data_IF_247692175393
#
_entry.id   IF_247692175393
#
_cell.length_a   1.000
_cell.length_b   1.000
_cell.length_c   1.000
_cell.angle_alpha   90.00
_cell.angle_beta   90.00
_cell.angle_gamma   90.00
#
_symmetry.space_group_name_H-M   'P 1'
#
loop_
_entity.id
_entity.type
_entity.pdbx_description
1 polymer ?
#
# COMPACT_ATOMS: atom_id res chain seq x y z
N UNK A 1 6.74 -11.93 -29.16
CA UNK A 1 8.02 -10.36 -29.25
C UNK A 1 7.48 -9.58 -29.65
N UNK A 2 6.53 -9.60 -30.55
CA UNK A 2 5.56 -8.27 -30.88
C UNK A 2 5.07 -7.51 -29.94
N UNK A 3 4.35 -8.12 -29.06
CA UNK A 3 3.75 -7.47 -27.96
C UNK A 3 4.54 -7.25 -26.98
N UNK A 4 5.19 -7.61 -26.29
CA UNK A 4 6.38 -7.65 -25.40
C UNK A 4 6.92 -5.97 -25.93
N UNK A 5 7.04 -5.68 -26.84
CA UNK A 5 7.71 -4.58 -27.49
C UNK A 5 6.96 -3.27 -27.81
N UNK A 6 5.77 -3.53 -27.79
CA UNK A 6 4.70 -2.45 -27.56
C UNK A 6 4.50 -2.32 -26.28
N UNK A 7 4.24 -3.12 -25.57
CA UNK A 7 3.98 -2.61 -23.22
C UNK A 7 5.67 -2.17 -23.16
N UNK A 8 6.43 -2.75 -23.52
CA UNK A 8 7.92 -1.93 -23.01
C UNK A 8 7.82 -0.35 -23.51
N UNK A 9 7.29 0.27 -24.94
CA UNK A 9 7.15 1.06 -25.30
C UNK A 9 6.00 2.36 -24.64
N UNK A 10 4.59 1.38 -24.21
CA UNK A 10 4.02 2.48 -23.53
C UNK A 10 4.39 2.74 -22.02
N UNK A 11 5.19 2.02 -21.76
CA UNK A 11 5.57 2.03 -20.04
C UNK A 11 6.98 2.94 -20.16
N UNK A 12 8.15 2.89 -21.17
CA UNK A 12 8.64 3.83 -21.66
C UNK A 12 8.02 5.37 -22.02
N UNK A 13 6.62 5.05 -22.46
CA UNK A 13 5.90 6.18 -23.14
C UNK A 13 5.69 7.12 -21.73
N UNK A 14 5.01 6.44 -20.86
CA UNK A 14 4.39 6.60 -19.30
C UNK A 14 5.73 7.47 -18.28
N UNK A 15 6.88 6.85 -18.33
CA UNK A 15 8.19 7.10 -17.70
C UNK A 15 8.45 8.56 -18.43
N UNK A 16 8.75 8.46 -19.99
CA UNK A 16 8.86 9.69 -20.73
C UNK A 16 7.55 10.69 -20.49
N UNK A 17 7.10 10.38 -20.64
CA UNK A 17 5.82 11.83 -19.94
C UNK A 17 6.08 11.91 -18.27
N UNK A 18 6.77 11.07 -17.88
CA UNK A 18 6.51 12.10 -16.36
C UNK A 18 7.95 12.43 -16.04
N UNK A 19 9.27 12.04 -17.07
CA UNK A 19 10.42 12.41 -17.16
C UNK A 19 10.18 13.75 -17.88
N UNK A 20 9.10 13.69 -18.97
CA UNK A 20 9.07 15.19 -19.45
C UNK A 20 9.16 16.46 -19.06
N UNK A 21 8.28 15.90 -17.82
CA UNK A 21 7.86 17.38 -16.75
C UNK A 21 9.17 17.81 -15.71
N UNK A 22 10.38 17.19 -16.01
CA UNK A 22 11.76 17.32 -15.45
C UNK A 22 11.94 18.03 -16.83
N UNK A 23 12.38 17.97 -17.84
CA UNK A 23 12.81 19.30 -18.93
C UNK A 23 12.79 20.69 -18.82
N UNK A 24 13.69 21.16 -18.03
CA UNK A 24 14.35 22.36 -18.93
C UNK A 24 15.66 22.52 -18.81
N UNK A 25 16.46 21.47 -18.74
CA UNK A 25 17.57 21.85 -18.74
C UNK A 25 18.57 20.92 -19.54
N UNK A 26 17.80 19.68 -20.08
CA UNK A 26 18.84 18.77 -20.86
C UNK A 26 19.13 19.37 -22.34
N UNK A 27 18.58 20.51 -22.76
CA UNK A 27 19.26 20.87 -24.34
C UNK A 27 20.34 21.65 -24.43
N UNK A 28 21.22 22.43 -23.28
CA UNK A 28 22.16 23.48 -23.23
C UNK A 28 23.26 22.02 -23.25
N UNK A 29 23.51 21.43 -22.24
CA UNK A 29 24.43 20.53 -21.84
C UNK A 29 24.88 19.34 -23.01
N UNK A 30 23.80 18.77 -23.58
CA UNK A 30 24.06 17.77 -24.51
C UNK A 30 24.55 18.34 -26.07
N UNK A 31 24.56 20.17 -26.24
CA UNK A 31 25.34 20.34 -27.66
C UNK A 31 26.95 20.59 -27.41
N UNK A 32 26.84 21.24 -26.06
CA UNK A 32 28.46 21.91 -25.61
C UNK A 32 29.43 20.46 -25.49
N UNK A 33 29.01 19.32 -25.57
CA UNK A 33 29.81 18.11 -24.81
C UNK A 33 29.69 17.53 -26.26
N UNK A 34 29.02 17.39 -27.47
CA UNK A 34 29.17 16.74 -28.46
C UNK A 34 29.79 17.42 -29.73
N UNK A 35 30.83 18.17 -29.04
CA UNK A 35 31.40 18.97 -30.25
C UNK A 35 32.62 19.25 -30.12
N UNK A 36 33.24 18.77 -28.67
CA UNK A 36 34.41 18.82 -28.12
C UNK A 36 34.89 17.33 -27.84
N UNK A 37 34.25 15.95 -27.87
CA UNK A 37 34.69 15.00 -27.77
C UNK A 37 35.19 13.98 -28.73
N UNK A 38 35.31 14.38 -29.89
CA UNK A 38 35.68 13.28 -31.09
C UNK A 38 36.84 13.54 -31.43
N UNK A 39 38.02 14.38 -30.63
CA UNK A 39 39.16 14.83 -31.14
C UNK A 39 40.18 14.32 -30.02
N UNK A 40 40.45 13.76 -29.32
CA UNK A 40 41.57 13.44 -28.36
C UNK A 40 41.44 11.72 -28.24
N UNK A 41 42.13 10.84 -27.87
CA UNK A 41 42.14 9.69 -27.22
C UNK A 41 43.56 10.49 -26.54
N UNK A 42 43.13 9.62 -24.62
CA UNK A 42 44.24 9.76 -24.16
C UNK A 42 43.09 10.76 -23.05
N UNK A 43 41.98 10.63 -22.85
CA UNK A 43 41.74 11.07 -21.41
C UNK A 43 41.03 10.07 -20.15
N UNK A 44 41.82 10.23 -19.33
CA UNK A 44 40.90 10.00 -18.04
C UNK A 44 39.55 10.72 -17.88
N UNK A 45 38.81 9.67 -17.34
CA UNK A 45 37.18 10.03 -17.07
C UNK A 45 37.25 11.63 -15.95
N UNK A 46 36.91 12.69 -16.47
CA UNK A 46 36.46 13.58 -16.10
C UNK A 46 35.75 13.85 -14.66
N UNK A 47 35.27 12.46 -14.39
CA UNK A 47 34.29 11.96 -13.09
C UNK A 47 34.65 10.93 -12.25
N UNK A 48 35.09 11.66 -10.69
CA UNK A 48 35.54 10.34 -9.91
C UNK A 48 34.84 9.15 -9.69
N UNK A 49 35.44 8.12 -9.36
CA UNK A 49 34.40 7.33 -9.19
C UNK A 49 33.88 7.86 -7.85
N UNK A 50 34.25 8.40 -6.71
CA UNK A 50 32.97 8.68 -5.94
C UNK A 50 31.83 9.85 -6.46
N UNK A 51 31.55 10.26 -7.39
CA UNK A 51 30.37 10.30 -7.79
C UNK A 51 29.27 9.04 -7.91
N UNK A 52 29.52 8.34 -7.71
CA UNK A 52 28.74 7.16 -7.48
C UNK A 52 28.97 6.80 -6.34
N UNK A 53 27.62 7.43 -5.69
CA UNK A 53 27.87 7.39 -4.14
C UNK A 53 26.59 6.27 -3.56
N UNK A 54 26.88 4.72 -4.13
CA UNK A 54 26.26 4.35 -3.59
C UNK A 54 27.35 2.43 -3.85
N UNK A 55 28.64 3.38 -4.30
CA UNK A 55 29.93 2.77 -3.81
C UNK A 55 30.04 3.16 -2.13
N UNK A 56 30.43 1.41 -1.53
CA UNK A 56 30.83 1.65 0.09
C UNK A 56 32.16 1.62 -0.16
N UNK A 57 32.77 0.33 -1.24
CA UNK A 57 33.97 -0.31 -1.10
C UNK A 57 35.08 0.02 -1.93
N UNK A 58 35.62 0.83 -2.22
CA UNK A 58 36.26 1.75 -3.06
C UNK A 58 38.43 1.11 -3.27
N UNK A 59 38.32 -0.44 -2.12
CA UNK A 59 39.73 -1.22 -2.40
C UNK A 59 39.67 -2.41 -3.18
N UNK A 60 38.19 -2.65 -4.02
CA UNK A 60 37.81 -3.29 -4.96
C UNK A 60 38.96 -3.03 -6.09
N UNK A 61 39.89 -3.71 -6.63
CA UNK A 61 40.68 -3.63 -8.06
C UNK A 61 39.58 -3.67 -9.05
N UNK A 62 40.33 -3.15 -10.35
CA UNK A 62 39.41 -2.42 -11.87
C UNK A 62 38.08 -1.92 -11.59
N UNK A 63 37.80 -1.03 -10.44
CA UNK A 63 37.07 -0.23 -10.24
C UNK A 63 36.59 0.61 -11.12
N UNK A 64 37.39 0.72 -12.07
CA UNK A 64 37.35 1.75 -13.48
C UNK A 64 37.33 1.00 -14.66
N UNK A 65 37.47 -0.22 -14.68
CA UNK A 65 36.82 -1.20 -15.74
C UNK A 65 35.03 -1.28 -15.24
N UNK A 66 35.12 -1.68 -14.19
CA UNK A 66 33.47 -2.21 -13.78
C UNK A 66 32.77 -0.89 -14.00
N UNK A 67 33.18 0.58 -13.57
CA UNK A 67 32.68 1.53 -13.74
C UNK A 67 32.93 2.46 -14.87
N UNK A 68 33.13 2.16 -16.58
CA UNK A 68 33.01 3.14 -17.30
C UNK A 68 32.68 4.63 -17.10
N UNK A 69 33.41 5.59 -17.63
CA UNK A 69 33.03 6.76 -17.28
C UNK A 69 31.63 7.33 -17.81
N UNK A 70 31.44 6.86 -18.92
CA UNK A 70 29.99 6.49 -20.18
C UNK A 70 28.66 6.50 -18.61
N UNK A 71 28.75 5.72 -17.89
CA UNK A 71 27.94 5.03 -16.86
C UNK A 71 27.86 6.02 -15.69
N UNK A 72 29.23 6.75 -15.22
CA UNK A 72 29.65 7.79 -14.44
C UNK A 72 28.53 9.17 -15.07
N UNK A 73 28.51 9.42 -16.44
CA UNK A 73 27.90 10.23 -17.02
C UNK A 73 26.13 10.13 -16.84
N UNK A 74 26.11 8.93 -17.07
CA UNK A 74 24.67 8.50 -16.98
C UNK A 74 24.13 8.34 -15.51
N UNK A 75 25.01 8.58 -14.60
CA UNK A 75 24.74 8.22 -13.23
C UNK A 75 24.32 9.51 -12.86
N UNK A 76 24.80 10.50 -13.19
CA UNK A 76 24.35 11.98 -13.02
C UNK A 76 23.77 12.93 -13.70
N UNK A 77 23.08 12.43 -14.72
CA UNK A 77 21.48 12.50 -15.52
C UNK A 77 20.97 11.87 -14.69
N UNK A 78 20.84 10.43 -14.05
CA UNK A 78 19.95 10.22 -13.65
C UNK A 78 19.59 10.37 -12.27
N UNK A 79 20.93 11.78 -11.49
CA UNK A 79 20.23 11.52 -10.51
C UNK A 79 19.16 13.07 -9.98
N UNK A 80 18.66 13.41 -10.47
CA UNK A 80 17.29 13.79 -10.21
C UNK A 80 15.97 13.41 -10.12
N UNK A 81 15.92 11.86 -10.73
CA UNK A 81 15.36 10.86 -10.01
C UNK A 81 15.54 9.68 -8.97
N UNK A 82 16.88 9.35 -8.99
CA UNK A 82 17.11 9.00 -8.05
C UNK A 82 16.93 9.81 -6.67
N UNK A 83 16.92 11.30 -6.49
CA UNK A 83 16.44 11.86 -5.45
C UNK A 83 15.21 11.86 -4.86
N UNK A 84 14.26 12.00 -6.09
CA UNK A 84 13.02 11.95 -6.28
C UNK A 84 12.73 10.54 -5.09
N UNK A 85 13.13 9.38 -5.81
CA UNK A 85 12.95 8.39 -5.49
C UNK A 85 13.46 8.00 -4.06
N UNK A 86 14.91 8.39 -3.71
CA UNK A 86 15.29 8.33 -2.00
C UNK A 86 14.17 9.28 -1.36
N UNK A 87 13.83 10.20 -1.86
CA UNK A 87 12.67 11.30 -1.21
C UNK A 87 11.44 10.65 -0.44
N UNK A 88 10.85 9.81 -1.62
CA UNK A 88 9.38 9.15 -1.51
C UNK A 88 9.93 7.91 -0.18
N UNK A 89 11.30 7.30 -0.76
CA UNK A 89 11.58 5.94 0.26
C UNK A 89 11.56 6.31 1.64
N UNK A 90 12.40 7.77 1.74
CA UNK A 90 13.14 7.83 3.11
C UNK A 90 12.06 9.05 3.89
N UNK A 91 11.36 9.92 3.28
CA UNK A 91 10.51 10.87 3.60
C UNK A 91 9.10 10.52 3.88
N UNK A 92 8.43 10.29 2.80
CA UNK A 92 7.04 9.87 2.33
C UNK A 92 7.10 7.88 3.14
N UNK A 93 7.74 7.14 3.27
CA UNK A 93 7.53 5.91 3.54
C UNK A 93 7.00 5.91 5.23
N UNK A 94 7.77 7.10 6.19
CA UNK A 94 7.21 6.44 7.43
C UNK A 94 6.11 7.50 7.41
N UNK A 95 5.85 8.61 6.83
CA UNK A 95 4.54 8.92 7.33
C UNK A 95 3.29 8.03 6.81
N UNK A 96 3.03 7.06 5.68
CA UNK A 96 2.46 5.62 5.21
C UNK A 96 2.40 4.65 6.56
N UNK A 97 3.58 4.50 6.87
CA UNK A 97 3.63 3.32 7.87
C UNK A 97 3.12 4.16 9.38
N UNK A 98 3.02 5.45 9.51
CA UNK A 98 2.49 6.01 10.80
C UNK A 98 0.87 5.81 10.65
N UNK A 99 0.29 6.25 9.40
CA UNK A 99 -1.00 6.61 9.07
C UNK A 99 -1.39 4.76 9.18
N UNK A 100 -0.86 4.18 8.28
CA UNK A 100 -1.24 2.90 7.83
C UNK A 100 -1.38 1.83 9.07
N UNK A 101 -0.41 2.17 9.73
CA UNK A 101 -0.71 1.24 11.19
C UNK A 101 -1.74 1.48 11.97
N UNK A 102 -2.37 2.97 11.95
CA UNK A 102 -2.95 3.07 13.13
C UNK A 102 -4.65 3.58 12.52
N UNK A 103 -4.80 3.59 11.27
CA UNK A 103 -5.64 3.11 10.57
C UNK A 103 -5.86 1.84 10.53
N UNK A 104 -5.23 0.63 10.27
CA UNK A 104 -5.45 -0.83 10.02
C UNK A 104 -5.90 -1.52 11.53
N UNK A 105 -4.96 -0.56 12.26
CA UNK A 105 -5.47 -1.06 13.95
C UNK A 105 -6.91 -0.53 14.86
N UNK A 106 -7.35 0.74 13.90
CA UNK A 106 -8.86 1.50 13.54
C UNK A 106 -9.56 0.21 13.37
N UNK A 107 -9.28 -0.17 11.70
CA UNK A 107 -10.14 -1.11 11.14
C UNK A 107 -10.43 -2.56 11.44
N UNK A 108 -9.00 -3.15 12.72
CA UNK A 108 -9.28 -4.04 12.96
C UNK A 108 -10.30 -4.07 14.13
N UNK A 109 -10.03 -3.22 15.46
CA UNK A 109 -11.12 -2.81 16.36
C UNK A 109 -12.55 -1.91 15.88
N UNK A 110 -12.61 -1.77 14.81
CA UNK A 110 -14.14 -1.36 14.28
C UNK A 110 -14.84 -2.49 13.72
N UNK A 111 -13.85 -3.43 12.86
CA UNK A 111 -14.64 -4.70 12.26
C UNK A 111 -15.05 -5.64 13.58
N UNK A 112 -14.14 -5.74 14.82
CA UNK A 112 -14.08 -6.34 15.97
C UNK A 112 -15.50 -5.86 16.68
N UNK A 113 -15.85 -5.31 16.54
CA UNK A 113 -17.41 -4.33 17.21
C UNK A 113 -18.87 -5.31 16.76
N UNK A 114 -19.97 -6.12 17.56
CA UNK A 114 -20.49 -7.33 17.72
C UNK A 114 -21.28 -7.10 16.51
N UNK A 115 -21.39 -5.18 16.00
CA UNK A 115 -22.68 -4.66 14.61
C UNK A 115 -21.80 -5.12 13.49
N UNK A 116 -20.31 -6.00 13.56
CA UNK A 116 -20.07 -5.87 12.48
C UNK A 116 -19.31 -7.05 11.95
N UNK A 117 -19.57 -7.59 13.28
CA UNK A 117 -18.85 -8.81 13.31
C UNK A 117 -19.48 -10.30 12.85
N UNK A 118 -20.82 -10.10 12.72
CA UNK A 118 -21.44 -11.16 12.27
C UNK A 118 -21.39 -11.38 10.57
N UNK A 119 -20.72 -10.61 9.94
CA UNK A 119 -20.36 -10.59 8.69
C UNK A 119 -19.21 -11.29 8.72
N UNK A 120 -19.22 -12.46 7.38
CA UNK A 120 -18.21 -13.43 6.81
C UNK A 120 -16.82 -12.74 6.47
N UNK A 121 -17.70 -11.40 5.46
CA UNK A 121 -16.28 -10.31 5.13
C UNK A 121 -16.02 -9.97 6.06
N UNK A 122 -16.11 -9.76 7.70
CA UNK A 122 -15.39 -9.12 8.90
C UNK A 122 -14.10 -9.73 9.12
N UNK A 123 -14.32 -11.48 9.35
CA UNK A 123 -13.26 -12.11 9.27
C UNK A 123 -12.33 -11.94 8.04
N UNK A 124 -12.49 -12.23 7.25
CA UNK A 124 -10.96 -11.61 5.94
C UNK A 124 -10.50 -10.45 5.82
N UNK A 125 -11.41 -9.12 6.26
CA UNK A 125 -11.12 -8.15 6.27
C UNK A 125 -10.54 -7.57 7.71
N UNK A 126 -10.59 -8.38 9.03
CA UNK A 126 -9.56 -8.59 9.97
C UNK A 126 -8.42 -8.88 9.66
N UNK A 127 -8.27 -10.38 9.48
CA UNK A 127 -7.09 -10.70 8.74
C UNK A 127 -6.49 -10.16 8.20
N UNK A 128 -6.93 -9.36 6.72
CA UNK A 128 -6.06 -8.25 6.20
C UNK A 128 -5.20 -7.00 7.03
N UNK A 129 -6.36 -6.26 7.50
CA UNK A 129 -6.00 -5.34 8.42
C UNK A 129 -4.71 -5.88 9.35
N UNK A 130 -4.82 -7.13 9.85
CA UNK A 130 -3.56 -8.02 10.82
C UNK A 130 -2.44 -7.66 10.00
N UNK A 131 -2.34 -8.39 8.40
CA UNK A 131 -1.46 -8.99 7.64
C UNK A 131 -0.79 -7.73 7.09
N UNK A 132 -1.60 -6.63 6.70
CA UNK A 132 -1.16 -4.85 6.12
C UNK A 132 -0.26 -4.40 7.21
N UNK A 133 -0.86 -4.84 8.87
CA UNK A 133 -0.20 -3.92 9.50
C UNK A 133 1.99 -4.68 10.11
N UNK A 134 1.53 -6.08 10.01
CA UNK A 134 2.50 -6.92 9.71
C UNK A 134 3.93 -6.24 8.59
N UNK A 135 3.06 -6.62 6.95
CA UNK A 135 3.92 -5.76 6.27
C UNK A 135 4.16 -4.36 5.96
N UNK A 136 3.70 -3.17 7.03
CA UNK A 136 4.24 -2.10 6.82
C UNK A 136 5.53 -1.89 8.07
N UNK A 137 5.05 -2.88 9.33
CA UNK A 137 6.35 -2.78 10.37
C UNK A 137 7.17 -4.00 9.83
N UNK A 138 7.40 -4.41 9.26
CA UNK A 138 7.99 -5.83 9.86
C UNK A 138 9.24 -5.89 7.93
N UNK A 139 8.11 -5.35 7.26
CA UNK A 139 8.59 -4.92 5.79
C UNK A 139 9.68 -3.06 5.70
N UNK A 140 8.53 -2.19 5.64
CA UNK A 140 9.06 -1.20 5.28
C UNK A 140 9.37 -0.07 6.57
N UNK A 141 8.86 -0.67 8.06
CA UNK A 141 9.60 0.32 9.22
C UNK A 141 11.20 -0.14 9.49
N UNK A 142 10.97 -1.23 9.58
CA UNK A 142 12.05 -2.41 9.40
C UNK A 142 13.61 -1.51 8.27
N UNK A 143 12.64 -1.73 6.96
CA UNK A 143 13.63 -1.69 5.86
C UNK A 143 14.37 0.11 5.84
N UNK A 144 13.62 0.78 5.94
CA UNK A 144 13.94 2.25 6.62
C UNK A 144 14.91 2.46 7.89
N UNK A 145 14.65 1.55 8.84
CA UNK A 145 15.59 1.28 9.89
C UNK A 145 16.72 1.08 9.87
N UNK A 146 17.06 -0.23 9.52
CA UNK A 146 18.17 -0.41 8.27
C UNK A 146 19.23 0.57 7.49
N UNK A 147 18.04 1.37 6.97
CA UNK A 147 18.93 1.81 5.46
C UNK A 147 18.87 3.02 6.39
N UNK A 148 18.71 4.20 7.35
CA UNK A 148 19.33 5.39 8.01
C UNK A 148 19.84 5.23 9.43
N UNK A 149 19.71 3.97 9.91
CA UNK A 149 20.43 3.73 11.14
C UNK A 149 21.58 2.59 10.94
N UNK A 150 22.92 3.23 10.70
CA UNK A 150 24.06 2.00 10.70
C UNK A 150 23.86 1.18 12.44
N UNK A 151 23.74 1.27 13.25
CA UNK A 151 23.29 0.80 14.48
C UNK A 151 22.20 -0.27 14.02
N UNK A 152 20.97 -0.17 13.50
CA UNK A 152 20.09 -0.81 13.34
C UNK A 152 21.06 -2.31 12.11
N UNK A 153 21.64 -1.87 11.27
CA UNK A 153 21.94 -2.55 9.78
C UNK A 153 22.62 -3.59 10.50
N UNK A 154 23.63 -2.54 11.42
CA UNK A 154 25.20 -3.63 12.01
C UNK A 154 24.34 -4.88 12.83
N UNK A 155 22.82 -4.37 13.83
CA UNK A 155 22.78 -5.52 14.94
C UNK A 155 21.86 -7.27 13.59
N UNK A 156 21.24 -6.25 12.32
CA UNK A 156 20.78 -7.55 11.31
C UNK A 156 22.31 -7.93 10.90
N UNK A 157 23.33 -7.25 10.57
CA UNK A 157 24.53 -7.95 10.29
C UNK A 157 25.02 -8.63 10.87
N UNK A 158 25.14 -8.64 12.12
CA UNK A 158 25.87 -9.45 13.02
C UNK A 158 25.16 -10.31 13.29
N UNK A 159 23.60 -10.45 13.52
CA UNK A 159 23.05 -11.52 14.19
C UNK A 159 22.31 -12.21 12.96
N UNK A 160 22.90 -12.99 12.40
CA UNK A 160 22.40 -14.39 11.30
C UNK A 160 20.71 -14.43 11.55
N UNK A 161 20.18 -14.85 12.51
CA UNK A 161 18.99 -14.65 13.22
C UNK A 161 18.27 -13.81 12.67
N UNK A 162 18.16 -13.05 13.16
CA UNK A 162 17.74 -11.99 13.27
C UNK A 162 17.62 -11.70 12.08
N UNK A 163 18.53 -11.36 10.96
CA UNK A 163 17.92 -11.01 9.67
C UNK A 163 17.75 -12.39 8.64
N UNK A 164 17.63 -13.20 9.27
CA UNK A 164 17.26 -14.40 8.59
C UNK A 164 15.94 -14.27 8.40
N UNK A 165 15.10 -14.67 9.87
CA UNK A 165 14.14 -14.45 10.75
C UNK A 165 13.66 -13.16 10.07
N UNK A 166 13.74 -11.74 9.46
CA UNK A 166 13.38 -10.69 9.00
C UNK A 166 13.03 -11.11 7.70
N UNK A 167 13.62 -11.59 6.68
CA UNK A 167 13.56 -12.08 5.34
C UNK A 167 12.57 -12.70 5.10
N UNK A 168 12.25 -13.50 6.36
CA UNK A 168 11.00 -14.57 5.95
C UNK A 168 9.75 -13.61 6.54
N UNK A 169 9.80 -12.60 7.32
CA UNK A 169 8.59 -12.48 7.86
C UNK A 169 8.31 -11.00 7.09
N UNK A 170 8.85 -10.38 6.34
CA UNK A 170 8.86 -9.43 5.37
C UNK A 170 8.33 -10.25 4.37
N UNK A 171 8.09 -11.33 3.94
CA UNK A 171 7.77 -11.95 3.16
C UNK A 171 6.43 -12.35 3.38
N UNK A 172 6.07 -13.26 4.29
CA UNK A 172 5.01 -13.49 4.77
C UNK A 172 3.86 -12.83 5.33
N UNK A 173 3.97 -11.57 5.55
CA UNK A 173 2.89 -10.49 6.01
C UNK A 173 2.86 -9.59 4.31
N UNK A 174 3.90 -9.85 3.56
CA UNK A 174 2.87 -8.75 2.15
C UNK A 174 2.39 -10.14 1.41
N UNK A 175 2.70 -11.08 0.82
CA UNK A 175 2.12 -12.51 0.58
C UNK A 175 0.85 -12.73 1.16
N UNK A 176 0.88 -12.70 2.42
CA UNK A 176 -0.29 -13.39 3.05
C UNK A 176 -1.29 -12.20 3.29
N UNK A 177 -1.23 -10.69 2.89
CA UNK A 177 -1.77 -9.30 2.64
C UNK A 177 -2.38 -9.93 0.95
N UNK A 178 -1.62 -9.69 0.28
CA UNK A 178 -1.57 -10.26 -1.21
C UNK A 178 -2.74 -11.59 -1.52
N UNK A 179 -2.57 -12.51 -0.90
CA UNK A 179 -3.31 -13.33 -1.22
C UNK A 179 -4.71 -13.04 -0.51
N UNK A 180 -5.08 -13.45 0.79
CA UNK A 180 -5.96 -12.53 1.59
C UNK A 180 -7.04 -11.80 0.52
N UNK A 181 -6.33 -10.64 -0.52
CA UNK A 181 -6.96 -9.97 -1.43
C UNK A 181 -7.73 -11.15 -2.45
N UNK A 182 -7.02 -11.88 -2.97
CA UNK A 182 -7.01 -13.17 -4.29
C UNK A 182 -8.72 -13.54 -3.64
N UNK A 183 -8.01 -14.74 -2.29
CA UNK A 183 -9.51 -14.94 -1.43
C UNK A 183 -10.74 -14.56 -1.41
N UNK A 184 -10.23 -13.63 -0.81
CA UNK A 184 -11.65 -12.47 -0.41
C UNK A 184 -12.55 -11.88 -2.00
N UNK A 185 -11.63 -12.02 -2.73
CA UNK A 185 -12.18 -11.85 -4.24
C UNK A 185 -13.00 -12.93 -4.25
N UNK A 186 -12.55 -14.20 -4.37
CA UNK A 186 -13.08 -15.21 -5.17
C UNK A 186 -14.10 -15.59 -4.12
N UNK A 187 -13.98 -15.38 -2.87
CA UNK A 187 -15.20 -15.97 -2.10
C UNK A 187 -16.21 -15.50 -2.53
N UNK A 188 -16.64 -13.86 -2.81
CA UNK A 188 -17.55 -13.12 -3.26
C UNK A 188 -18.05 -13.47 -4.45
N UNK A 189 -16.92 -13.65 -5.69
CA UNK A 189 -17.30 -14.51 -6.91
C UNK A 189 -18.45 -15.95 -6.55
N UNK A 190 -18.04 -16.30 -5.59
CA UNK A 190 -18.71 -17.97 -5.62
C UNK A 190 -20.34 -17.62 -4.85
N UNK A 191 -20.08 -16.53 -3.92
CA UNK A 191 -21.10 -16.25 -3.18
C UNK A 191 -22.14 -15.28 -4.36
N UNK A 192 -22.08 -15.30 -5.53
CA UNK A 192 -22.52 -14.35 -6.30
C UNK A 192 -23.35 -15.31 -7.44
N UNK A 193 -22.07 -16.34 -8.17
CA UNK A 193 -22.28 -17.33 -8.74
C UNK A 193 -23.23 -18.31 -8.14
N UNK A 194 -23.12 -18.62 -7.44
CA UNK A 194 -23.96 -19.66 -6.39
C UNK A 194 -24.78 -19.47 -5.43
N UNK A 195 -25.67 -18.75 -5.61
CA UNK A 195 -26.93 -18.25 -4.43
C UNK A 195 -27.27 -19.16 -3.68
N UNK A 196 -28.01 -20.83 -4.37
CA UNK A 196 -28.42 -21.45 -3.70
C UNK A 196 -27.52 -22.35 -2.95
N UNK A 197 -26.36 -23.42 -3.76
CA UNK A 197 -25.27 -24.19 -3.54
C UNK A 197 -24.64 -23.54 -1.62
N UNK A 198 -24.86 -22.29 -1.42
CA UNK A 198 -24.27 -21.83 0.06
C UNK A 198 -24.78 -21.72 1.22
N UNK A 199 -26.14 -21.47 1.15
CA UNK A 199 -26.84 -21.55 2.03
C UNK A 199 -27.38 -22.41 2.97
N UNK A 200 -26.84 -23.21 2.54
CA UNK A 200 -27.02 -24.70 3.72
C UNK A 200 -25.67 -25.03 4.17
N UNK A 201 -24.34 -24.42 4.03
CA UNK A 201 -23.54 -25.27 4.74
C UNK A 201 -22.50 -23.54 4.72
N UNK A 202 -22.65 -22.55 4.97
CA UNK A 202 -21.88 -21.22 5.11
C UNK A 202 -21.81 -21.28 6.86
N UNK A 203 -20.79 -22.02 7.39
CA UNK A 203 -20.65 -21.85 8.66
C UNK A 203 -19.24 -21.07 8.84
N UNK A 204 -18.64 -20.33 10.04
CA UNK A 204 -17.99 -19.44 10.01
C UNK A 204 -16.29 -20.38 9.93
N UNK A 205 -16.86 -21.74 10.29
CA UNK A 205 -15.73 -22.42 10.34
C UNK A 205 -14.82 -23.18 8.49
N UNK A 206 -15.93 -22.14 7.59
CA UNK A 206 -14.81 -22.82 6.39
C UNK A 206 -14.40 -21.92 5.90
N UNK A 207 -14.15 -20.26 6.34
CA UNK A 207 -13.81 -19.16 5.70
C UNK A 207 -12.54 -19.11 7.05
N UNK A 208 -12.57 -19.66 8.37
CA UNK A 208 -11.13 -19.72 8.87
C UNK A 208 -10.31 -20.96 8.73
N UNK A 209 -11.01 -22.03 8.16
CA UNK A 209 -9.93 -22.85 7.57
C UNK A 209 -9.46 -22.43 6.23
N UNK A 210 -10.01 -21.64 5.21
CA UNK A 210 -9.77 -21.20 3.77
C UNK A 210 -8.52 -20.18 4.28
N UNK A 211 -8.57 -19.49 5.56
CA UNK A 211 -7.63 -18.09 5.97
C UNK A 211 -6.79 -19.00 6.92
N UNK A 212 -6.60 -20.11 7.45
CA UNK A 212 -5.62 -20.53 8.27
C UNK A 212 -4.74 -21.54 7.27
N UNK A 213 -5.55 -22.08 6.32
CA UNK A 213 -5.10 -22.96 5.22
C UNK A 213 -3.57 -21.82 4.46
N UNK A 214 -4.60 -20.32 3.89
CA UNK A 214 -3.70 -19.58 3.54
C UNK A 214 -2.48 -18.96 4.49
N UNK A 215 -2.98 -18.56 5.16
CA UNK A 215 -1.35 -18.19 6.31
C UNK A 215 -0.73 -19.33 6.59
N UNK A 216 -0.82 -20.47 6.76
CA UNK A 216 0.04 -21.73 6.29
C UNK A 216 0.80 -22.03 5.11
N UNK A 217 0.12 -21.58 3.81
CA UNK A 217 0.72 -21.72 2.97
C UNK A 217 1.77 -20.85 2.40
N UNK A 218 1.18 -19.54 3.35
CA UNK A 218 2.02 -18.34 2.77
C UNK A 218 3.64 -18.49 3.37
N UNK A 219 3.17 -19.09 4.71
CA UNK A 219 4.09 -18.92 5.79
C UNK A 219 5.52 -20.33 5.07
N UNK A 220 4.69 -21.06 4.78
CA UNK A 220 5.18 -22.09 4.01
C UNK A 220 6.73 -21.51 2.66
N UNK A 221 6.11 -21.18 1.48
CA UNK A 221 6.60 -20.03 0.74
C UNK A 221 7.49 -19.16 1.32
N UNK A 222 7.23 -18.57 2.39
CA UNK A 222 8.26 -17.92 3.29
C UNK A 222 9.49 -18.18 3.33
N UNK A 223 9.01 -19.39 4.13
CA UNK A 223 10.24 -20.35 4.65
C UNK A 223 11.78 -20.09 3.39
N UNK A 224 11.09 -20.39 2.14
CA UNK A 224 11.97 -20.23 1.11
C UNK A 224 13.05 -18.94 0.68
N UNK A 225 12.84 -18.18 1.82
CA UNK A 225 13.98 -16.82 1.86
C UNK A 225 15.02 -17.24 3.47
N UNK A 226 14.75 -18.39 3.65
CA UNK A 226 15.90 -19.28 4.64
C UNK A 226 17.13 -19.58 3.92
N UNK A 227 17.01 -19.90 2.39
CA UNK A 227 18.27 -19.99 1.85
C UNK A 227 18.25 -19.99 0.56
N UNK A 228 17.01 -18.72 -0.18
CA UNK A 228 16.88 -18.30 -1.55
C UNK A 228 17.35 -16.64 -1.05
N UNK A 229 18.64 -16.27 -1.21
CA UNK A 229 18.26 -14.89 -1.51
C UNK A 229 17.92 -14.21 -2.67
N UNK A 230 16.61 -13.44 -2.71
CA UNK A 230 16.28 -13.14 -4.01
C UNK A 230 17.43 -12.09 -4.73
N UNK A 231 17.23 -12.20 -6.67
CA UNK A 231 18.01 -11.67 -7.19
C UNK A 231 18.49 -10.60 -7.48
N UNK A 232 18.10 -9.75 -6.58
CA UNK A 232 18.21 -8.08 -5.93
C UNK A 232 19.46 -8.23 -5.15
N UNK A 233 20.97 -7.67 -5.94
CA UNK A 233 22.20 -7.35 -5.05
C UNK A 233 22.21 -6.30 -4.39
N UNK A 234 21.21 -5.35 -4.68
CA UNK A 234 21.20 -4.45 -3.52
C UNK A 234 19.27 -4.19 -3.09
N UNK A 235 19.28 -3.84 -1.58
CA UNK A 235 17.61 -3.39 -1.75
C UNK A 235 17.09 -2.20 -2.11
N UNK A 236 15.97 -2.51 -2.24
CA UNK A 236 14.99 -0.98 -2.64
C UNK A 236 15.75 0.64 -1.42
N UNK A 237 15.46 -0.11 -0.42
CA UNK A 237 16.31 1.07 0.42
C UNK A 237 17.74 1.17 0.76
N UNK A 238 18.35 0.61 -0.19
CA UNK A 238 19.86 0.98 -0.19
C UNK A 238 21.19 -0.25 0.96
N UNK A 239 20.16 -1.04 1.89
CA UNK A 239 20.99 -1.70 2.57
C UNK A 239 21.22 -2.55 2.29
N UNK A 240 22.10 -3.45 2.59
CA UNK A 240 23.09 -4.52 2.41
C UNK A 240 22.18 -5.79 2.96
N UNK A 241 22.25 -6.61 1.97
CA UNK A 241 21.38 -7.81 2.51
C UNK A 241 22.18 -8.76 2.87
N UNK A 242 21.65 -9.71 3.82
CA UNK A 242 22.54 -10.21 5.11
C UNK A 242 23.20 -11.50 4.83
N UNK A 243 23.10 -11.83 3.26
CA UNK A 243 23.20 -12.99 2.29
C UNK A 243 24.18 -12.94 1.60
N UNK A 244 25.91 -13.32 1.46
CA UNK A 244 26.17 -12.95 0.18
C UNK A 244 25.73 -14.56 -0.49
N UNK A 245 24.32 -14.64 -1.24
CA UNK A 245 23.69 -15.04 -1.83
C UNK A 245 24.19 -16.74 -2.73
N UNK A 246 23.84 -17.45 -2.77
CA UNK A 246 24.15 -19.05 -3.38
C UNK A 246 22.88 -18.49 -4.98
N UNK A 247 23.78 -18.75 -5.61
CA UNK A 247 23.22 -18.50 -7.08
C UNK A 247 21.72 -18.74 -7.11
N UNK A 248 21.00 -17.81 -7.73
CA UNK A 248 19.88 -17.55 -8.18
C UNK A 248 19.35 -18.90 -8.90
N UNK A 249 18.00 -19.40 -7.72
CA UNK A 249 17.26 -20.61 -8.26
C UNK A 249 16.80 -20.58 -9.40
N UNK A 250 17.41 -20.41 -10.72
CA UNK A 250 16.81 -20.41 -12.01
C UNK A 250 15.77 -20.49 -12.64
N UNK A 251 14.91 -21.98 -12.82
CA UNK A 251 13.01 -21.71 -12.95
C UNK A 251 12.31 -21.57 -11.87
N UNK A 252 12.99 -21.60 -10.07
CA UNK A 252 11.96 -21.57 -9.33
C UNK A 252 11.88 -20.22 -9.34
N UNK A 253 12.95 -18.95 -9.09
CA UNK A 253 12.55 -17.65 -9.19
C UNK A 253 11.84 -16.90 -9.90
N UNK A 254 11.41 -17.44 -11.33
CA UNK A 254 10.38 -16.91 -12.57
C UNK A 254 8.74 -17.70 -11.68
N UNK A 255 9.27 -18.87 -11.04
CA UNK A 255 7.39 -19.13 -10.44
C UNK A 255 7.70 -18.32 -8.98
N UNK A 256 8.35 -18.03 -8.42
CA UNK A 256 8.49 -17.33 -7.13
C UNK A 256 7.76 -15.43 -7.87
N UNK A 257 8.15 -15.15 -8.69
CA UNK A 257 7.92 -13.90 -9.57
C UNK A 257 6.72 -13.97 -9.72
N UNK A 258 6.35 -15.26 -10.50
CA UNK A 258 4.42 -15.59 -11.06
C UNK A 258 3.71 -15.15 -10.21
N UNK A 259 4.06 -16.00 -8.69
CA UNK A 259 3.33 -16.09 -7.77
C UNK A 259 3.41 -15.01 -6.87
N UNK A 260 4.09 -14.47 -6.63
CA UNK A 260 3.71 -12.63 -5.79
C UNK A 260 3.44 -11.64 -6.24
N UNK A 261 3.00 -11.40 -7.86
CA UNK A 261 3.02 -10.78 -8.98
C UNK A 261 1.48 -11.07 -9.72
N UNK A 262 2.46 -11.53 -10.51
CA UNK A 262 1.39 -12.08 -12.01
C UNK A 262 0.00 -13.14 -11.53
N UNK A 263 -0.07 -13.80 -11.33
CA UNK A 263 -0.86 -15.17 -10.39
C UNK A 263 -1.53 -14.24 -10.01
N UNK A 264 -1.93 -13.30 -8.36
CA UNK A 264 -2.63 -12.69 -8.79
C UNK A 264 -3.36 -11.57 -8.59
N UNK A 265 -2.81 -10.97 -9.55
CA UNK A 265 -2.87 -9.87 -10.89
C UNK A 265 -4.24 -10.59 -11.63
N UNK A 266 -4.03 -11.55 -12.20
CA UNK A 266 -5.08 -12.22 -13.39
C UNK A 266 -5.93 -12.76 -12.32
N UNK A 267 -5.68 -13.80 -11.12
CA UNK A 267 -6.62 -13.96 -10.15
C UNK A 267 -7.73 -12.66 -10.11
N UNK A 268 -7.27 -11.62 -9.28
CA UNK A 268 -7.99 -10.44 -9.31
C UNK A 268 -9.00 -9.63 -10.49
N UNK A 269 -7.86 -9.88 -11.89
CA UNK A 269 -8.93 -9.31 -12.75
C UNK A 269 -9.86 -9.96 -13.14
N UNK A 270 -9.41 -11.36 -13.21
CA UNK A 270 -10.66 -12.40 -13.76
C UNK A 270 -12.07 -12.91 -12.63
N UNK A 271 -11.47 -12.43 -11.69
CA UNK A 271 -12.54 -12.30 -10.42
C UNK A 271 -13.31 -10.74 -10.51
N UNK A 272 -13.08 -9.71 -10.93
CA UNK A 272 -13.36 -8.72 -10.95
C UNK A 272 -14.37 -8.81 -11.84
N UNK A 273 -13.84 -8.88 -13.09
CA UNK A 273 -14.66 -9.40 -14.36
C UNK A 273 -15.73 -10.20 -14.01
N UNK A 274 -16.14 -11.17 -13.52
CA UNK A 274 -16.80 -12.31 -13.03
C UNK A 274 -17.58 -11.80 -12.29
N UNK A 275 -17.08 -11.13 -11.35
CA UNK A 275 -18.36 -10.09 -10.10
C UNK A 275 -19.34 -9.21 -11.42
N UNK A 276 -19.03 -7.90 -12.05
CA UNK A 276 -19.27 -7.39 -12.83
C UNK A 276 -20.54 -8.22 -13.45
N UNK A 277 -20.01 -9.07 -14.34
CA UNK A 277 -21.21 -9.90 -15.09
C UNK A 277 -21.64 -10.13 -14.29
N UNK A 278 -21.59 -11.23 -13.45
CA UNK A 278 -22.44 -11.44 -13.04
C UNK A 278 -23.65 -10.75 -11.85
N UNK A 279 -23.35 -9.32 -11.32
CA UNK A 279 -23.83 -8.37 -10.81
C UNK A 279 -24.92 -7.64 -11.74
N UNK A 280 -24.67 -7.41 -12.96
CA UNK A 280 -25.44 -6.64 -13.96
C UNK A 280 -26.04 -8.45 -14.52
N UNK A 281 -25.88 -9.64 -14.75
CA UNK A 281 -27.53 -10.24 -14.53
C UNK A 281 -28.31 -10.83 -13.66
N UNK A 282 -27.79 -10.41 -12.30
CA UNK A 282 -28.41 -10.38 -11.39
C UNK A 282 -29.29 -9.52 -11.13
N UNK A 283 -29.03 -8.35 -11.72
CA UNK A 283 -29.82 -6.92 -11.01
C UNK A 283 -31.10 -7.14 -12.68
N UNK A 284 -30.70 -7.44 -13.80
CA UNK A 284 -31.67 -7.97 -14.88
C UNK A 284 -32.57 -8.73 -14.79
N UNK A 285 -31.83 -9.71 -13.84
CA UNK A 285 -33.02 -10.47 -13.30
C UNK A 285 -33.95 -10.29 -12.40
N UNK A 286 -33.76 -9.40 -11.76
CA UNK A 286 -34.36 -8.61 -10.05
C UNK A 286 -35.55 -7.39 -10.96
N UNK A 287 -34.53 -6.67 -12.03
CA UNK A 287 -35.56 -5.66 -12.93
C UNK A 287 -37.11 -6.58 -13.53
N UNK A 288 -37.22 -8.33 -13.31
CA UNK A 288 -38.17 -8.78 -13.91
C UNK A 288 -38.82 -9.44 -13.00
N UNK A 289 -38.49 -9.75 -11.67
CA UNK A 289 -39.30 -10.41 -10.27
C UNK A 289 -39.75 -9.20 -9.24
N UNK A 290 -39.93 -8.86 -9.40
CA UNK A 290 -40.26 -7.37 -8.31
C UNK A 290 -40.72 -7.75 -6.64
N UNK A 291 -39.96 -6.76 -5.93
CA UNK A 291 -40.65 -6.26 -4.45
C UNK A 291 -39.66 -7.27 -3.41
N UNK A 292 -40.23 -8.68 -3.13
CA UNK A 292 -40.11 -9.19 -2.01
C UNK A 292 -38.29 -9.61 -1.95
N UNK A 293 -37.54 -9.80 -2.77
CA UNK A 293 -36.40 -10.04 -2.59
C UNK A 293 -35.06 -8.71 -2.54
N UNK A 294 -35.94 -8.10 -2.23
CA UNK A 294 -35.28 -6.68 -2.44
C UNK A 294 -34.37 -6.20 -1.27
N UNK A 295 -34.62 -6.53 -0.28
CA UNK A 295 -33.84 -6.32 0.99
C UNK A 295 -32.87 -7.02 1.48
N UNK A 296 -32.72 -8.41 1.16
CA UNK A 296 -31.16 -9.44 1.43
C UNK A 296 -30.24 -8.98 0.52
N UNK A 297 -30.81 -8.91 -0.88
CA UNK A 297 -29.89 -8.73 -2.10
C UNK A 297 -29.26 -7.76 -2.10
N UNK A 298 -29.58 -6.25 -1.34
CA UNK A 298 -28.99 -4.72 -1.32
C UNK A 298 -28.05 -4.94 -0.54
N UNK A 299 -28.07 -5.71 0.07
CA UNK A 299 -26.59 -5.84 1.48
C UNK A 299 -25.80 -6.55 0.95
N UNK A 300 -26.09 -7.78 -0.02
CA UNK A 300 -24.82 -8.54 -0.85
C UNK A 300 -24.27 -7.39 -1.77
N UNK A 301 -24.97 -6.32 -3.03
CA UNK A 301 -24.53 -5.62 -3.80
C UNK A 301 -23.76 -4.36 -2.88
N UNK A 302 -23.76 -4.09 -2.00
CA UNK A 302 -22.91 -2.87 -1.28
C UNK A 302 -22.10 -3.21 -0.60
N UNK A 303 -21.67 -4.58 -0.20
CA UNK A 303 -20.54 -5.22 0.53
C UNK A 303 -19.61 -5.61 -1.06
N UNK A 304 -20.06 -6.17 -1.98
CA UNK A 304 -19.55 -6.45 -3.45
C UNK A 304 -18.87 -5.20 -3.73
N UNK A 305 -19.43 -3.75 -3.77
CA UNK A 305 -18.73 -2.70 -3.71
C UNK A 305 -18.06 -2.08 -3.27
N UNK A 306 -17.72 -2.43 -2.01
CA UNK A 306 -16.69 -2.09 -1.45
C UNK A 306 -15.26 -3.13 -1.62
N UNK A 307 -15.58 -4.36 -2.01
CA UNK A 307 -14.84 -5.74 -2.18
C UNK A 307 -13.63 -5.01 -3.54
N UNK A 308 -14.91 -4.98 -4.58
CA UNK A 308 -14.30 -4.57 -5.79
C UNK A 308 -13.48 -3.50 -5.80
N UNK A 309 -13.99 -2.51 -4.99
CA UNK A 309 -12.74 -1.52 -4.67
C UNK A 309 -11.55 -1.52 -4.82
N UNK A 310 -11.50 -2.14 -3.39
CA UNK A 310 -10.52 -2.54 -2.52
C UNK A 310 -9.33 -3.51 -3.65
N UNK A 311 -9.65 -4.72 -4.77
CA UNK A 311 -9.64 -5.18 -5.46
C UNK A 311 -9.24 -4.39 -6.47
N UNK A 312 -9.83 -3.67 -7.10
CA UNK A 312 -9.20 -2.59 -8.28
C UNK A 312 -8.34 -2.09 -8.59
N UNK A 313 -8.40 -1.46 -6.80
CA UNK A 313 -6.82 -0.44 -6.05
C UNK A 313 -6.21 -1.74 -6.24
N UNK A 314 -6.14 -2.46 -5.46
CA UNK A 314 -5.17 -3.83 -5.43
C UNK A 314 -4.31 -3.93 -6.80
N UNK A 315 -5.22 -4.34 -7.86
CA UNK A 315 -4.60 -5.15 -9.31
C UNK A 315 -3.68 -3.59 -9.83
N UNK A 316 -4.38 -2.22 -9.56
CA UNK A 316 -3.85 -0.80 -10.11
C UNK A 316 -2.17 -0.67 -9.35
N UNK A 317 -2.40 -0.56 -8.36
CA UNK A 317 -0.81 -0.75 -7.49
C UNK A 317 -0.06 -1.48 -7.47
N UNK A 318 -0.47 -2.95 -7.93
CA UNK A 318 0.41 -4.12 -8.02
C UNK A 318 1.03 -4.04 -9.41
N UNK A 319 0.43 -3.56 -10.52
CA UNK A 319 0.49 -4.00 -12.05
C UNK A 319 1.92 -3.36 -12.15
N UNK A 320 2.35 -2.21 -12.06
CA UNK A 320 3.44 -1.45 -12.27
C UNK A 320 5.08 -2.36 -11.55
N UNK A 321 4.74 -2.88 -10.65
CA UNK A 321 5.57 -3.51 -9.56
C UNK A 321 5.56 -4.96 -10.37
N UNK A 322 4.86 -5.82 -10.95
CA UNK A 322 5.36 -6.69 -11.72
C UNK A 322 5.55 -6.69 -12.77
N UNK A 323 5.46 -5.63 -13.25
CA UNK A 323 6.40 -5.50 -14.81
C UNK A 323 7.76 -5.08 -14.81
N UNK A 324 7.83 -4.46 -13.53
CA UNK A 324 9.49 -3.98 -13.37
C UNK A 324 10.13 -5.29 -12.88
N UNK A 325 9.81 -5.64 -12.12
CA UNK A 325 10.43 -7.32 -11.38
C UNK A 325 10.71 -8.18 -12.52
N UNK A 326 9.49 -8.05 -13.76
CA UNK A 326 9.64 -9.27 -14.53
C UNK A 326 10.63 -8.43 -15.46
N UNK A 327 11.06 -7.25 -16.12
CA UNK A 327 11.95 -6.72 -16.82
C UNK A 327 13.31 -6.77 -15.97
N UNK A 328 13.00 -6.44 -14.92
CA UNK A 328 14.49 -6.87 -14.25
C UNK A 328 15.22 -8.22 -14.13
N UNK A 329 14.43 -9.25 -14.06
CA UNK A 329 14.77 -10.52 -13.86
C UNK A 329 15.51 -11.03 -15.33
N UNK A 330 14.49 -10.39 -16.49
CA UNK A 330 15.26 -10.61 -17.97
C UNK A 330 16.42 -10.01 -18.03
N UNK A 331 16.58 -8.85 -17.22
CA UNK A 331 17.87 -8.16 -17.75
C UNK A 331 19.11 -9.12 -17.05
N UNK A 332 18.43 -8.98 -15.40
CA UNK A 332 19.65 -10.14 -14.76
C UNK A 332 20.23 -11.42 -14.75
N UNK A 333 19.25 -12.25 -15.33
CA UNK A 333 18.74 -13.14 -15.75
C UNK A 333 19.61 -13.82 -17.01
N UNK A 334 18.90 -13.20 -18.26
CA UNK A 334 18.78 -13.70 -19.32
C UNK A 334 19.81 -12.48 -20.24
N UNK A 335 19.75 -11.22 -20.02
CA UNK A 335 21.09 -9.95 -20.98
C UNK A 335 22.06 -10.28 -19.81
N UNK A 336 22.46 -10.99 -19.14
CA UNK A 336 23.43 -10.50 -18.66
C UNK A 336 24.90 -10.45 -19.22
N UNK A 337 25.49 -8.78 -19.23
CA UNK A 337 26.61 -9.02 -20.08
C UNK A 337 27.67 -8.45 -18.64
N UNK A 338 28.88 -9.25 -19.33
CA UNK A 338 30.22 -8.48 -18.42
C UNK A 338 31.38 -8.03 -18.87
N UNK A 339 32.00 -6.92 -18.15
CA UNK A 339 32.87 -6.32 -18.20
C UNK A 339 33.94 -6.58 -19.58
N UNK A 340 34.20 -5.94 -20.82
CA UNK A 340 35.27 -6.56 -22.02
C UNK A 340 35.75 -5.55 -22.24
N UNK A 341 36.91 -5.48 -22.97
CA UNK A 341 38.23 -4.73 -23.55
C UNK A 341 38.00 -4.38 -24.91
N UNK A 342 36.99 -5.50 -25.35
CA UNK A 342 36.87 -5.48 -26.63
C UNK A 342 35.46 -4.10 -26.98
N UNK A 343 35.51 -3.34 -27.61
CA UNK A 343 34.94 -2.05 -28.35
C UNK A 343 33.66 -2.58 -28.18
N UNK A 344 32.91 -3.54 -29.14
CA UNK A 344 31.88 -4.13 -29.36
C UNK A 344 31.42 -4.51 -27.97
N UNK A 345 31.75 -5.40 -27.50
CA UNK A 345 31.45 -5.98 -25.99
C UNK A 345 31.32 -5.03 -24.63
N UNK A 346 32.11 -3.96 -24.86
CA UNK A 346 32.43 -2.89 -23.63
C UNK A 346 31.17 -2.06 -23.99
N UNK A 347 30.62 -1.82 -25.49
CA UNK A 347 29.66 -0.89 -25.47
C UNK A 347 27.95 -1.81 -25.20
N UNK A 348 27.86 -2.94 -25.76
CA UNK A 348 27.33 -3.82 -24.82
C UNK A 348 26.50 -4.07 -23.29
N UNK A 349 28.03 -4.02 -22.92
CA UNK A 349 27.92 -4.00 -21.31
C UNK A 349 27.53 -2.51 -20.69
N UNK A 350 28.23 -1.04 -21.08
CA UNK A 350 28.59 -0.27 -20.64
C UNK A 350 26.11 -0.06 -21.12
N UNK A 351 25.61 -0.28 -22.36
CA UNK A 351 24.39 -0.21 -22.40
C UNK A 351 23.47 -1.16 -21.28
N UNK A 352 24.08 -2.40 -20.89
CA UNK A 352 23.24 -3.07 -19.63
C UNK A 352 23.59 -2.62 -18.65
N UNK A 353 24.36 -1.80 -18.23
CA UNK A 353 24.98 -1.51 -17.13
C UNK A 353 23.96 -0.43 -16.47
N UNK A 354 23.56 1.11 -18.12
CA UNK A 354 22.81 1.88 -17.86
C UNK A 354 21.58 1.30 -17.64
N UNK A 355 20.86 0.37 -18.43
CA UNK A 355 19.66 0.20 -18.01
C UNK A 355 19.43 -0.96 -16.60
N UNK A 356 20.08 -1.36 -16.38
CA UNK A 356 20.30 -1.77 -14.82
C UNK A 356 20.25 -1.00 -13.55
N UNK A 357 20.85 0.14 -14.13
CA UNK A 357 20.72 1.32 -12.89
C UNK A 357 19.42 1.79 -12.98
N UNK A 358 18.76 2.49 -14.29
CA UNK A 358 17.32 2.83 -14.21
C UNK A 358 16.36 1.69 -13.40
N UNK A 359 16.62 0.85 -13.95
CA UNK A 359 15.53 -0.48 -13.73
C UNK A 359 15.55 -0.59 -11.75
N UNK A 360 16.72 -0.37 -11.50
CA UNK A 360 16.23 -0.52 -9.95
C UNK A 360 15.81 0.35 -9.26
N UNK A 361 15.71 1.66 -9.56
CA UNK A 361 15.29 2.93 -9.09
C UNK A 361 13.81 3.43 -9.77
N UNK A 362 13.14 2.54 -11.21
CA UNK A 362 11.61 2.21 -11.67
C UNK A 362 11.28 1.64 -10.68
N UNK A 363 11.88 0.29 -10.13
CA UNK A 363 11.44 -0.82 -9.10
C UNK A 363 11.41 0.23 -7.29
N UNK A 364 12.42 0.59 -7.43
CA UNK A 364 11.88 1.80 -6.05
C UNK A 364 10.67 2.68 -6.40
N UNK A 365 10.36 3.24 -7.01
CA UNK A 365 9.49 4.00 -7.49
C UNK A 365 8.14 3.16 -7.49
N UNK A 366 8.18 2.14 -8.47
CA UNK A 366 7.34 0.98 -8.26
C UNK A 366 6.94 0.26 -7.23
N UNK A 367 7.37 -0.04 -6.19
CA UNK A 367 7.70 -0.67 -5.15
C UNK A 367 6.91 0.32 -3.78
N UNK A 368 7.55 1.68 -3.66
CA UNK A 368 6.97 2.61 -3.06
C UNK A 368 5.74 3.10 -3.68
N UNK A 369 4.97 3.01 -4.52
CA UNK A 369 3.55 2.84 -4.92
C UNK A 369 2.81 1.82 -5.12
N UNK A 370 3.40 0.90 -4.68
CA UNK A 370 3.12 -0.64 -4.39
C UNK A 370 2.06 -0.26 -2.80
N UNK A 371 3.07 0.33 -1.94
CA UNK A 371 3.04 0.27 -0.22
C UNK A 371 1.72 1.12 -0.33
N UNK A 372 1.47 1.88 -0.40
CA UNK A 372 -0.08 2.23 -0.40
C UNK A 372 -1.75 1.43 -0.88
N UNK A 373 -1.21 0.12 -0.70
CA UNK A 373 -1.95 -1.14 -0.82
C UNK A 373 -2.22 -1.18 0.61
N UNK A 374 -1.37 -1.36 1.29
CA UNK A 374 -1.24 -1.53 2.95
C UNK A 374 -2.09 -0.54 4.02
N UNK A 375 -2.07 0.67 3.45
CA UNK A 375 -2.55 2.07 4.26
C UNK A 375 -3.37 2.33 4.07
N UNK A 376 -4.42 2.49 2.73
CA UNK A 376 -5.39 3.22 2.20
C UNK A 376 -6.48 2.17 2.34
N UNK A 377 -6.56 0.88 3.04
CA UNK A 377 -7.83 0.02 3.10
C UNK A 377 -8.94 0.50 3.69
N UNK A 378 -8.21 1.47 5.34
CA UNK A 378 -9.21 1.83 5.87
C UNK A 378 -10.40 3.31 5.17
N UNK A 379 -9.87 4.03 4.27
CA UNK A 379 -10.24 4.79 3.45
C UNK A 379 -11.34 4.35 2.53
N UNK A 380 -10.73 2.95 1.79
CA UNK A 380 -11.97 2.58 1.06
C UNK A 380 -12.65 1.84 1.44
N UNK A 381 -12.67 1.14 2.86
CA UNK A 381 -14.07 0.56 3.31
C UNK A 381 -14.65 2.39 3.96
N UNK A 382 -14.19 3.26 4.38
CA UNK A 382 -15.19 4.25 4.61
C UNK A 382 -15.84 5.16 2.99
N UNK A 383 -15.47 5.14 2.23
CA UNK A 383 -15.28 5.75 1.07
C UNK A 383 -17.08 4.17 0.40
N UNK A 384 -16.63 3.12 0.47
CA UNK A 384 -17.37 2.36 -0.25
C UNK A 384 -18.55 1.61 0.62
N UNK A 385 -18.22 1.75 1.84
CA UNK A 385 -18.76 0.90 2.82
C UNK A 385 -19.84 1.59 3.99
N UNK A 386 -21.13 1.38 3.52
CA UNK A 386 -22.17 2.24 4.66
C UNK A 386 -22.32 1.60 5.81
N UNK A 387 -22.08 0.50 6.17
CA UNK A 387 -21.86 0.06 7.71
C UNK A 387 -20.74 0.35 8.10
N UNK A 388 -19.34 0.32 8.10
CA UNK A 388 -18.26 0.62 8.31
C UNK A 388 -18.55 2.23 8.72
N UNK A 389 -18.71 2.92 7.89
CA UNK A 389 -18.98 4.48 7.72
C UNK A 389 -19.78 4.73 8.76
N UNK A 390 -21.14 4.02 9.20
CA UNK A 390 -21.68 4.36 10.08
C UNK A 390 -21.21 4.23 11.56
N UNK A 391 -20.35 2.71 11.69
CA UNK A 391 -19.57 2.46 12.39
C UNK A 391 -18.75 3.44 13.38
N UNK A 392 -17.61 3.77 12.59
CA UNK A 392 -16.99 5.18 12.53
C UNK A 392 -17.38 6.24 13.15
N UNK A 393 -18.27 6.60 12.33
CA UNK A 393 -18.95 7.68 12.73
C UNK A 393 -19.87 7.85 14.30
N UNK A 394 -20.49 6.75 14.41
CA UNK A 394 -20.69 6.10 15.96
C UNK A 394 -19.96 6.36 16.94
N UNK A 395 -19.07 5.47 16.73
CA UNK A 395 -17.65 5.57 17.46
C UNK A 395 -16.76 6.91 17.84
N UNK A 396 -16.82 7.99 16.56
CA UNK A 396 -16.26 9.32 16.64
C UNK A 396 -17.38 10.09 17.61
N UNK A 397 -18.82 9.94 17.35
CA UNK A 397 -19.64 10.77 18.40
C UNK A 397 -19.44 10.47 19.54
N UNK A 398 -19.12 8.94 19.81
CA UNK A 398 -19.21 8.29 21.58
C UNK A 398 -17.75 8.96 22.06
N UNK A 399 -16.82 8.84 21.46
CA UNK A 399 -15.42 9.88 21.81
C UNK A 399 -15.39 11.33 22.28
N UNK A 400 -16.44 11.91 21.03
CA UNK A 400 -16.36 13.06 21.55
C UNK A 400 -17.36 14.15 22.61
N UNK A 401 -18.50 12.83 22.50
CA UNK A 401 -19.36 12.48 23.98
C UNK A 401 -18.31 12.81 24.93
N UNK A 402 -17.40 11.72 25.29
CA UNK A 402 -16.78 11.06 26.13
C UNK A 402 -15.54 11.64 26.03
N UNK A 403 -15.02 12.71 25.49
CA UNK A 403 -14.01 13.63 25.56
C UNK A 403 -14.49 15.17 26.42
N UNK A 404 -15.86 15.24 25.85
CA UNK A 404 -16.26 16.76 26.31
C UNK A 404 -16.80 16.03 27.55
N UNK A 405 -17.53 14.80 28.04
CA UNK A 405 -17.71 14.73 29.33
C UNK A 405 -16.75 14.73 30.33
N UNK A 406 -15.39 14.35 30.22
CA UNK A 406 -14.08 14.08 30.92
C UNK A 406 -13.63 15.66 31.25
N UNK A 407 -13.77 16.75 29.91
CA UNK A 407 -13.42 17.49 30.19
C UNK A 407 -13.77 18.44 30.97
N UNK A 408 -15.43 18.14 30.81
CA UNK A 408 -16.39 19.32 31.61
C UNK A 408 -16.04 18.51 33.46
N UNK A 409 -16.18 17.31 33.53
CA UNK A 409 -15.98 16.74 34.91
C UNK A 409 -14.25 17.25 35.11
N UNK A 410 -13.45 17.51 34.54
CA UNK A 410 -12.12 18.37 34.99
C UNK A 410 -12.21 19.72 35.14
N UNK A 411 -12.71 20.43 34.04
CA UNK A 411 -12.90 21.90 34.51
C UNK A 411 -14.25 22.15 35.51
N UNK A 412 -15.07 21.18 35.63
CA UNK A 412 -15.62 21.47 37.54
C UNK A 412 -14.96 21.30 38.69
N UNK A 413 -14.31 20.03 38.46
CA UNK A 413 -13.74 20.03 39.75
C UNK A 413 -12.36 20.78 39.95
N UNK A 414 -12.05 21.57 38.79
CA UNK A 414 -11.24 22.93 38.62
C UNK A 414 -11.66 24.18 39.58
N UNK A 415 -12.93 23.92 38.95
CA UNK A 415 -14.05 25.10 40.00
C UNK A 415 -14.42 24.83 41.15
N UNK A 416 -14.46 23.28 41.43
CA UNK A 416 -14.55 23.20 42.57
C UNK A 416 -14.03 23.33 43.68
N UNK A 417 -12.44 23.14 43.21
CA UNK A 417 -11.07 23.17 43.62
C UNK A 417 -10.41 24.76 43.86
N UNK A 418 -11.03 25.64 43.50
CA UNK A 418 -11.27 26.82 43.98
C UNK A 418 -11.60 27.34 45.39
N UNK A 419 -12.03 27.01 45.95
CA UNK A 419 -12.40 27.43 46.82
C UNK A 419 -11.77 27.43 48.16
N UNK A 420 -11.30 28.58 48.50
CA UNK A 420 -10.62 29.21 49.54
C UNK A 420 -10.93 30.52 49.52
N UNK A 421 -11.46 31.11 50.86
CA UNK A 421 -12.82 32.07 51.09
C UNK A 421 -12.89 33.35 51.11
N UNK A 422 -13.45 34.34 50.66
CA UNK A 422 -14.33 35.93 51.26
C UNK A 422 -12.70 36.77 50.47
N UNK A 423 -13.64 37.19 49.62
CA UNK A 423 -13.68 38.62 48.87
C UNK A 423 -14.03 39.04 47.67
N UNK A 424 -15.03 38.89 46.94
CA UNK A 424 -15.54 39.95 46.12
C UNK A 424 -16.96 39.99 45.86
N UNK A 425 -17.86 41.11 45.86
CA UNK A 425 -18.88 41.07 45.54
C UNK A 425 -18.75 41.52 44.15
N UNK A 426 -20.05 41.28 43.09
CA UNK A 426 -19.96 41.81 42.06
C UNK A 426 -19.15 41.12 40.87
N UNK A 427 -19.34 39.85 40.46
CA UNK A 427 -19.32 39.68 38.44
C UNK A 427 -20.03 38.62 38.65
N UNK A 428 -21.54 38.26 39.27
CA UNK A 428 -22.18 37.18 38.70
C UNK A 428 -23.32 37.53 38.61
N UNK A 429 -23.46 37.83 37.30
CA UNK A 429 -25.15 37.55 36.35
C UNK A 429 -24.57 37.21 34.92
N UNK A 430 -23.32 37.15 34.52
CA UNK A 430 -22.97 37.05 32.70
C UNK A 430 -22.91 35.58 32.15
N UNK A 431 -21.82 34.62 32.96
CA UNK A 431 -21.42 33.50 32.40
C UNK A 431 -22.54 32.59 32.51
N UNK A 432 -23.04 32.45 33.64
CA UNK A 432 -24.05 31.33 33.86
C UNK A 432 -25.49 31.27 33.43
N UNK A 433 -25.97 32.88 32.70
CA UNK A 433 -26.97 32.95 31.65
C UNK A 433 -26.48 32.36 30.53
N UNK A 434 -25.15 32.25 29.58
CA UNK A 434 -24.59 32.13 28.59
C UNK A 434 -24.70 30.74 28.27
N UNK A 435 -24.12 29.75 29.56
CA UNK A 435 -24.15 28.25 30.03
C UNK A 435 -25.25 27.68 29.07
N UNK A 436 -26.44 28.23 29.83
CA UNK A 436 -27.81 28.47 30.17
C UNK A 436 -28.48 27.75 28.91
N UNK A 437 -28.63 29.25 28.10
CA UNK A 437 -28.71 29.41 26.63
C UNK A 437 -28.19 28.53 25.92
N UNK A 438 -26.80 28.29 25.62
CA UNK A 438 -26.33 27.46 24.80
C UNK A 438 -27.16 25.87 25.63
N UNK A 439 -27.33 25.72 26.40
CA UNK A 439 -27.84 24.42 26.41
C UNK A 439 -29.24 24.05 26.69
N UNK A 440 -29.85 25.14 26.43
CA UNK A 440 -31.09 25.59 26.32
C UNK A 440 -31.64 25.46 24.78
N UNK A 441 -30.86 26.07 24.15
CA UNK A 441 -30.92 25.71 22.08
C UNK A 441 -31.07 24.60 21.85
N UNK A 442 -30.15 23.67 22.62
CA UNK A 442 -29.81 22.48 21.68
C UNK A 442 -31.05 21.51 21.92
N UNK A 443 -31.20 21.39 23.45
CA UNK A 443 -33.37 20.87 23.24
C UNK A 443 -34.54 21.10 22.81
N UNK A 444 -34.21 22.10 22.01
CA UNK A 444 -35.62 22.42 21.36
C UNK A 444 -35.88 22.44 19.78
N UNK A 445 -35.32 21.40 19.48
CA UNK A 445 -35.72 20.67 17.47
C UNK A 445 -36.77 19.58 18.30
N UNK A 446 -37.33 19.50 19.02
CA UNK A 446 -37.95 17.98 19.44
C UNK A 446 -39.21 18.32 20.00
N UNK A 447 -40.59 18.69 19.51
CA UNK A 447 -41.25 18.41 19.88
C UNK A 447 -42.46 18.91 20.51
N UNK A 448 -43.62 19.04 19.98
CA UNK A 448 -44.88 19.69 20.26
C UNK A 448 -45.86 20.76 20.41
N UNK A 449 -46.55 20.83 19.05
CA UNK A 449 -47.70 22.04 19.33
C UNK A 449 -48.99 21.39 20.31
N UNK A 450 -49.60 21.39 21.26
CA UNK A 450 -51.15 20.98 21.52
C UNK A 450 -52.48 21.29 20.97
N UNK A 451 -53.07 20.09 20.69
CA UNK A 451 -54.57 20.57 20.60
C UNK A 451 -55.68 21.28 21.51
N UNK A 452 -56.15 21.81 20.20
CA UNK A 452 -57.79 22.41 21.02
C UNK A 452 -59.02 22.48 20.75
N UNK A 453 -59.77 21.69 21.63
CA UNK A 453 -60.53 20.97 20.24
C UNK A 453 -62.19 22.49 20.28
N UNK A 454 -62.70 22.38 19.29
CA UNK A 454 -64.15 22.71 19.97
C UNK A 454 -65.21 22.36 18.06
N UNK A 455 -65.81 21.42 18.14
CA UNK A 455 -67.61 21.52 18.02
C UNK A 455 -67.80 22.27 16.73
N UNK A 456 -68.38 21.74 15.89
CA UNK A 456 -69.03 22.26 14.48
C UNK A 456 -69.47 20.90 13.74
N UNK A 457 -70.96 20.47 13.29
CA UNK A 457 -71.42 20.24 12.84
C UNK A 457 -71.90 20.47 11.24
N UNK A 458 -71.96 20.08 10.53
CA UNK A 458 -73.02 19.69 9.50
C UNK A 458 -72.66 19.60 7.77
N UNK A 459 -73.61 18.72 6.97
CA UNK A 459 -73.53 17.62 6.34
C UNK A 459 -73.53 18.73 4.71
N UNK A 460 -73.34 18.34 3.88
CA UNK A 460 -73.66 18.61 1.99
C UNK A 460 -72.50 19.00 1.53
N UNK A 461 -71.75 17.90 0.48
CA UNK A 461 -72.55 17.67 -1.28
C UNK A 461 -71.91 16.10 -0.81
#
# INVERSE_FOLDING_TARGET
>A
MVLFNNMTLQFILVINMLLQSIEPVETSVKNEIRHNFYTRANLTCPLPLTTLDFIYDFTQPNLEFVWPCEVRLYWVSLQPFVKFVRFLLGYITPFIILVGVLLNTISFAMLSTPILCESNLSLYLKALALSDNGALVFNYAVGIAKSHFTFVNNLFMNNRFLCTLNSVTMEFFQFTSTWLVVAFTWTRVFAIVFPFGIYGRYNNRSEVITITILICLSFVISLTKLYSGGYETDSVFEFIPCQKKIKPWGSAMYFYIALSTWLPLVCIFVGNILLIVHMKKTEKIRCRLTQNFRHKTNRIHHTSRTLFVVSTVYLVLLLPLGMVETLELYWDVILIKFPAIEARKKAEYIHWLKEKLLLKWCRGLCFHVYHWNFAINFFLYCLTGEKFRSAVMQSLRQYKTSMFSTFSKRVNRYILSSKCPEQLKSVESSNILLIRAIALGEHSISGSVPKQNNIGTVAHI
#
